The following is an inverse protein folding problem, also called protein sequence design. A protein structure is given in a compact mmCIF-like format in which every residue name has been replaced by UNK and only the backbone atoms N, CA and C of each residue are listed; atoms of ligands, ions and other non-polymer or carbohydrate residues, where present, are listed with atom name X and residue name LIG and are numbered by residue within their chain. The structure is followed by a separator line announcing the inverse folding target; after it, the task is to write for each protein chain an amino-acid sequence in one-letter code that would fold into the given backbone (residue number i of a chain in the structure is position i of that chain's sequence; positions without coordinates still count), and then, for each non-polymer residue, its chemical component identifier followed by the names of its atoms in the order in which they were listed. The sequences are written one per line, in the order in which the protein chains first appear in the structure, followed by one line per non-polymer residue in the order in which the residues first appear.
data_IF_695765755540
#
_entry.id   IF_695765755540
#
_cell.length_a   1.000
_cell.length_b   1.000
_cell.length_c   1.000
_cell.angle_alpha   90.00
_cell.angle_beta   90.00
_cell.angle_gamma   90.00
#
_symmetry.space_group_name_H-M   'P 1'
#
loop_
_entity.id
_entity.type
_entity.pdbx_description
1 polymer ?
#
# COMPACT_ATOMS: atom_id res chain seq x y z
N UNK A 1 25.64 2.24 20.17
CA UNK A 1 25.04 1.51 18.74
C UNK A 1 24.69 2.02 17.67
N UNK A 2 25.46 1.43 16.58
CA UNK A 2 24.67 2.05 15.21
C UNK A 2 23.59 1.20 14.49
N UNK A 3 22.28 2.09 14.12
CA UNK A 3 21.11 1.65 13.77
C UNK A 3 21.36 1.41 12.01
N UNK A 4 22.32 1.97 11.30
CA UNK A 4 22.54 1.81 9.96
C UNK A 4 23.95 3.04 9.38
N UNK A 5 24.22 2.55 8.39
CA UNK A 5 25.44 3.34 7.97
C UNK A 5 25.42 4.49 7.00
N UNK A 6 25.99 5.88 7.01
CA UNK A 6 25.94 7.21 6.41
C UNK A 6 24.19 7.44 6.54
N UNK A 7 23.56 7.58 7.01
CA UNK A 7 22.20 7.67 6.94
C UNK A 7 22.12 8.34 8.48
N UNK A 8 21.08 9.78 8.20
CA UNK A 8 20.82 10.58 9.60
C UNK A 8 19.84 10.10 10.26
N UNK A 9 18.61 9.31 9.87
CA UNK A 9 16.93 9.14 10.39
C UNK A 9 16.98 7.73 9.81
N UNK A 10 16.93 6.82 11.08
CA UNK A 10 16.17 4.93 10.51
C UNK A 10 15.40 5.21 10.75
N UNK A 11 13.69 5.07 10.02
CA UNK A 11 12.41 4.87 10.65
C UNK A 11 12.13 3.29 10.54
N UNK A 12 11.90 3.10 11.80
CA UNK A 12 11.90 1.49 11.88
C UNK A 12 10.24 1.72 12.30
N UNK A 13 9.45 0.60 11.05
CA UNK A 13 7.84 0.19 11.80
C UNK A 13 7.65 -0.88 12.44
N UNK A 14 7.08 -1.20 13.74
CA UNK A 14 6.90 -2.66 14.25
C UNK A 14 5.57 -2.98 14.01
N UNK A 15 5.69 -4.21 13.59
CA UNK A 15 4.54 -4.74 12.59
C UNK A 15 3.27 -4.98 13.83
N UNK A 16 2.51 -5.22 13.91
CA UNK A 16 1.38 -5.52 14.58
C UNK A 16 0.44 -4.69 15.49
N UNK A 17 -0.25 -5.33 16.42
CA UNK A 17 -0.58 -3.82 17.21
C UNK A 17 -0.21 -4.03 18.29
N UNK A 18 -0.24 -2.85 19.32
CA UNK A 18 0.61 -2.69 20.50
C UNK A 18 -0.73 -3.76 21.62
N UNK A 19 -0.49 -4.71 22.43
CA UNK A 19 -1.26 -5.27 23.08
C UNK A 19 -1.17 -6.29 22.57
N UNK A 20 -0.86 -6.79 21.80
CA UNK A 20 -0.64 -8.86 20.82
C UNK A 20 0.62 -9.21 21.45
N UNK A 21 0.83 -10.15 21.72
CA UNK A 21 1.86 -11.04 22.37
C UNK A 21 2.69 -11.17 21.39
N UNK A 22 2.59 -10.89 19.83
CA UNK A 22 3.72 -11.27 18.93
C UNK A 22 4.30 -10.50 18.73
N UNK A 23 3.80 -8.94 19.14
CA UNK A 23 4.86 -7.55 19.36
C UNK A 23 5.28 -7.14 20.62
N UNK A 24 5.11 -7.99 21.73
CA UNK A 24 5.91 -8.14 23.12
C UNK A 24 7.58 -8.11 22.95
N UNK A 25 8.06 -8.46 21.79
CA UNK A 25 9.69 -8.92 21.83
C UNK A 25 10.30 -7.61 21.34
N UNK A 26 9.61 -6.96 20.39
CA UNK A 26 9.89 -5.87 19.06
C UNK A 26 9.77 -4.82 20.40
N UNK A 27 8.67 -4.31 20.95
CA UNK A 27 7.84 -3.21 21.76
C UNK A 27 9.12 -3.31 22.75
N UNK A 28 10.09 -4.49 23.64
CA UNK A 28 10.93 -4.35 24.81
C UNK A 28 12.01 -3.83 24.23
N UNK A 29 12.44 -4.34 22.84
CA UNK A 29 13.85 -3.97 22.31
C UNK A 29 13.81 -2.49 22.27
N UNK A 30 13.05 -2.01 21.33
CA UNK A 30 12.80 -0.49 21.75
C UNK A 30 12.96 0.74 22.60
N UNK A 31 12.19 -0.20 23.78
CA UNK A 31 11.73 0.06 25.17
C UNK A 31 13.75 0.20 25.48
N UNK A 32 14.15 -0.85 25.40
CA UNK A 32 15.37 -0.92 25.80
C UNK A 32 16.22 0.00 25.12
N UNK A 33 16.55 0.42 24.07
CA UNK A 33 16.62 1.16 22.97
C UNK A 33 17.13 2.73 23.83
N UNK A 34 15.75 3.17 23.93
CA UNK A 34 15.96 4.63 24.31
C UNK A 34 16.64 4.92 25.38
N UNK A 35 17.34 3.54 26.56
CA UNK A 35 18.70 3.96 27.74
C UNK A 35 19.93 3.98 26.57
N UNK A 36 19.96 2.90 25.71
CA UNK A 36 21.10 3.02 24.58
C UNK A 36 21.78 4.67 24.37
N UNK A 37 20.83 5.00 23.54
CA UNK A 37 20.77 6.38 23.10
C UNK A 37 20.74 7.67 23.81
N UNK A 38 20.97 8.94 23.00
CA UNK A 38 20.55 10.19 24.32
C UNK A 38 19.10 10.69 23.76
N UNK A 39 18.36 11.41 24.72
CA UNK A 39 17.04 11.27 24.60
C UNK A 39 16.32 11.86 23.00
N UNK A 40 17.53 12.84 22.38
CA UNK A 40 17.19 13.22 21.20
C UNK A 40 17.62 12.43 19.93
N UNK A 41 18.10 11.58 20.35
CA UNK A 41 18.26 10.41 19.53
C UNK A 41 17.31 9.40 18.60
N UNK A 42 16.02 9.09 19.56
CA UNK A 42 14.87 8.54 19.49
C UNK A 42 13.85 9.28 19.91
N UNK A 43 12.82 8.81 18.91
CA UNK A 43 11.23 9.20 18.95
C UNK A 43 10.34 8.00 18.60
N UNK A 44 9.44 8.16 19.52
CA UNK A 44 8.24 7.04 19.08
C UNK A 44 7.15 7.86 18.82
N UNK A 45 6.55 7.52 17.72
CA UNK A 45 5.39 8.04 17.05
C UNK A 45 4.40 6.65 17.00
N UNK A 46 3.06 6.57 17.60
CA UNK A 46 2.47 5.99 17.61
C UNK A 46 0.94 6.26 17.51
N UNK A 47 0.71 5.49 16.30
CA UNK A 47 -0.61 5.22 15.22
C UNK A 47 -1.67 4.98 16.07
N UNK A 48 -2.37 5.40 15.94
CA UNK A 48 -4.01 5.33 16.87
C UNK A 48 -5.17 5.39 15.98
N UNK A 49 -6.47 5.44 15.91
CA UNK A 49 -7.62 5.10 15.86
C UNK A 49 -8.71 6.25 16.39
N UNK A 50 -9.24 7.16 15.85
CA UNK A 50 -10.28 7.85 16.01
C UNK A 50 -11.57 7.62 15.68
N UNK A 51 -12.32 6.58 15.31
CA UNK A 51 -13.15 6.29 14.87
C UNK A 51 -14.85 7.52 14.85
N UNK A 52 -15.43 7.53 13.82
CA UNK A 52 -16.13 8.70 13.98
C UNK A 52 -17.60 7.93 13.85
N UNK A 53 -18.64 8.27 14.89
CA UNK A 53 -19.65 6.92 15.30
C UNK A 53 -20.55 7.70 14.78
N UNK A 54 -21.20 7.22 13.22
CA UNK A 54 -22.00 8.15 12.11
C UNK A 54 -23.53 8.20 12.62
N UNK A 55 -23.76 7.59 13.53
CA UNK A 55 -25.24 7.35 14.63
C UNK A 55 -25.23 8.39 15.76
N UNK A 56 -24.20 8.68 16.21
CA UNK A 56 -23.97 10.00 17.29
C UNK A 56 -23.30 10.78 16.81
N UNK A 57 -23.06 11.04 15.78
CA UNK A 57 -22.82 12.30 14.61
C UNK A 57 -21.11 12.98 15.55
N UNK A 58 -20.37 12.34 16.26
CA UNK A 58 -19.29 12.39 16.94
C UNK A 58 -17.92 11.21 16.55
N UNK A 59 -16.62 11.95 17.13
CA UNK A 59 -15.26 11.21 17.14
C UNK A 59 -14.78 10.96 18.72
N UNK A 60 -14.65 9.64 18.87
CA UNK A 60 -14.65 8.91 19.98
C UNK A 60 -12.80 8.78 19.87
N UNK A 61 -12.40 9.55 21.08
CA UNK A 61 -10.94 9.87 21.46
C UNK A 61 -10.54 7.98 22.63
N UNK A 62 -11.58 7.68 22.81
CA UNK A 62 -11.33 6.59 23.83
C UNK A 62 -10.21 5.21 23.39
N UNK A 63 -10.40 4.94 21.86
CA UNK A 63 -9.35 3.60 21.64
C UNK A 63 -8.09 4.24 21.62
N UNK A 64 -7.83 5.42 21.18
CA UNK A 64 -6.67 6.36 21.40
C UNK A 64 -5.85 6.40 22.65
N UNK A 65 -6.97 6.77 23.75
CA UNK A 65 -6.69 6.64 24.86
C UNK A 65 -6.14 5.06 25.64
N UNK A 66 -6.96 4.26 25.37
CA UNK A 66 -6.59 3.13 25.96
C UNK A 66 -5.23 2.41 25.23
N UNK A 67 -5.07 2.29 24.07
CA UNK A 67 -4.08 2.28 23.28
C UNK A 67 -2.69 2.46 23.82
N UNK A 68 -2.67 4.55 24.31
CA UNK A 68 -1.79 4.43 24.74
C UNK A 68 -1.36 4.32 26.25
N UNK A 69 -2.39 4.01 26.54
CA UNK A 69 -2.06 3.12 27.98
C UNK A 69 -1.55 1.84 27.90
N UNK A 70 -2.03 0.93 27.17
CA UNK A 70 -1.54 0.10 26.81
C UNK A 70 -0.04 -0.30 26.47
N UNK A 71 0.18 0.93 25.59
CA UNK A 71 1.98 0.97 25.29
C UNK A 71 2.71 1.56 26.47
N UNK A 72 2.09 2.54 27.56
CA UNK A 72 2.63 3.24 28.57
C UNK A 72 2.71 1.73 29.60
N UNK A 73 1.75 0.50 30.01
CA UNK A 73 2.18 -0.45 30.87
C UNK A 73 3.14 -1.03 30.44
N UNK A 74 3.87 -1.38 29.12
CA UNK A 74 4.91 -1.68 29.08
C UNK A 74 6.26 -0.86 28.83
N UNK A 75 5.97 0.16 29.19
CA UNK A 75 6.94 1.79 29.98
C UNK A 75 7.44 2.24 28.79
N UNK A 76 6.98 2.35 27.27
CA UNK A 76 6.91 3.31 26.23
C UNK A 76 6.18 4.25 26.38
N UNK A 77 6.53 5.85 26.85
CA UNK A 77 5.81 6.69 26.34
C UNK A 77 6.41 7.52 24.82
N UNK A 78 5.23 7.43 24.23
CA UNK A 78 5.07 8.04 22.92
C UNK A 78 5.16 9.79 23.02
N UNK A 79 6.07 10.02 22.01
CA UNK A 79 6.55 11.25 22.27
C UNK A 79 5.92 12.11 20.71
N UNK A 80 5.06 11.05 19.66
CA UNK A 80 4.06 11.55 18.56
C UNK A 80 2.77 11.03 18.60
N UNK A 81 1.48 11.18 18.53
CA UNK A 81 0.76 10.64 18.11
C UNK A 81 -0.19 11.07 16.90
N UNK A 82 -0.08 10.03 16.09
CA UNK A 82 -0.87 9.74 14.96
C UNK A 82 -2.06 9.91 14.95
N UNK A 83 -3.54 10.20 15.05
CA UNK A 83 -4.29 9.83 15.23
C UNK A 83 -5.56 9.67 13.63
N UNK A 84 -5.90 8.42 13.43
CA UNK A 84 -5.95 7.92 11.81
C UNK A 84 -7.44 7.99 12.36
N UNK A 85 -8.22 8.83 11.35
CA UNK A 85 -9.41 9.16 11.45
C UNK A 85 -10.15 9.81 9.91
N UNK A 86 -11.58 9.75 9.77
CA UNK A 86 -12.16 10.25 8.43
C UNK A 86 -12.63 11.73 8.40
N UNK A 87 -12.54 12.36 9.79
CA UNK A 87 -13.07 13.64 9.82
C UNK A 87 -11.87 13.91 10.74
N UNK A 88 -11.52 15.52 10.28
CA UNK A 88 -10.50 16.30 11.01
C UNK A 88 -11.00 16.66 12.56
N UNK A 89 -10.07 16.46 13.33
CA UNK A 89 -9.96 16.70 14.64
C UNK A 89 -9.45 18.19 15.24
N UNK A 90 -10.84 18.67 15.84
CA UNK A 90 -10.65 20.05 16.38
C UNK A 90 -9.54 19.98 17.24
N UNK A 91 -9.02 21.19 17.39
CA UNK A 91 -8.11 21.69 18.58
C UNK A 91 -8.57 21.19 20.01
N UNK A 92 -9.88 21.12 20.25
CA UNK A 92 -10.13 20.76 21.62
C UNK A 92 -9.53 19.46 21.75
N UNK A 93 -9.86 18.38 20.69
CA UNK A 93 -9.93 17.28 21.01
C UNK A 93 -8.52 16.57 20.60
N UNK A 94 -7.56 17.59 20.31
CA UNK A 94 -6.55 17.24 20.09
C UNK A 94 -5.62 17.56 21.64
N UNK A 95 -6.13 18.72 22.08
CA UNK A 95 -5.86 18.97 23.47
C UNK A 95 -6.45 17.54 24.34
N UNK A 96 -7.55 17.21 24.43
CA UNK A 96 -8.41 16.30 25.33
C UNK A 96 -7.87 15.14 25.25
N UNK A 97 -6.83 14.52 23.79
CA UNK A 97 -6.10 13.54 23.25
C UNK A 97 -4.92 14.03 24.71
N UNK A 98 -4.21 14.86 23.81
CA UNK A 98 -2.92 15.43 24.27
C UNK A 98 -3.11 15.19 26.33
N UNK A 99 -3.83 15.77 26.76
CA UNK A 99 -4.08 15.50 28.46
C UNK A 99 -4.18 14.11 28.72
N UNK A 100 -4.83 13.27 28.27
CA UNK A 100 -5.34 12.27 28.44
C UNK A 100 -3.90 10.99 27.99
N UNK A 101 -3.21 11.27 27.35
CA UNK A 101 -2.14 10.73 26.75
C UNK A 101 -0.88 10.99 27.23
N UNK A 102 -0.70 12.03 28.06
CA UNK A 102 0.10 12.56 28.81
C UNK A 102 1.62 12.80 27.79
N UNK A 103 0.97 13.70 26.24
CA UNK A 103 1.72 14.19 25.32
C UNK A 103 2.05 15.49 25.55
N UNK A 104 2.86 16.18 24.20
CA UNK A 104 2.44 18.02 23.97
C UNK A 104 1.03 18.10 22.99
N UNK A 105 0.29 19.55 23.25
CA UNK A 105 -0.76 19.23 22.27
C UNK A 105 -0.46 19.54 21.09
N UNK A 106 0.72 19.97 21.04
CA UNK A 106 1.35 19.90 19.34
C UNK A 106 2.18 18.83 19.03
N UNK A 107 1.92 17.84 19.72
CA UNK A 107 2.42 16.32 19.31
C UNK A 107 0.98 15.47 18.57
N UNK A 108 -0.24 15.80 18.64
CA UNK A 108 -0.85 15.34 18.08
C UNK A 108 -1.35 15.72 16.69
N UNK A 109 -1.39 14.79 15.95
CA UNK A 109 -1.79 14.58 14.74
C UNK A 109 -2.85 14.12 13.91
N UNK A 110 -3.60 15.18 13.36
CA UNK A 110 -4.95 14.29 12.75
C UNK A 110 -3.78 13.74 11.09
N UNK A 111 -4.18 12.30 10.94
CA UNK A 111 -4.41 11.59 9.91
C UNK A 111 -5.20 11.25 9.40
N UNK A 112 -5.67 11.81 8.23
CA UNK A 112 -6.71 12.01 7.65
C UNK A 112 -6.76 10.61 6.78
N UNK A 113 -7.76 10.30 6.55
CA UNK A 113 -8.04 9.05 5.29
C UNK A 113 -7.91 9.79 3.83
N UNK A 114 -7.19 9.46 3.33
CA UNK A 114 -6.66 10.53 2.26
C UNK A 114 -7.27 8.99 0.60
N UNK A 115 -7.53 10.15 -0.68
CA UNK A 115 -7.93 9.40 -1.37
C UNK A 115 -7.12 8.91 -2.47
N UNK A 116 -6.02 8.95 -1.68
CA UNK A 116 -4.64 8.01 -2.60
C UNK A 116 -3.74 8.22 -1.86
N UNK A 117 -2.75 7.32 -1.98
CA UNK A 117 -1.30 7.23 -1.06
C UNK A 117 -0.28 8.37 -1.07
N UNK A 118 -0.35 8.92 -2.54
CA UNK A 118 0.15 9.85 -2.55
C UNK A 118 0.17 11.20 -2.46
N UNK A 119 -1.62 11.64 -1.51
CA UNK A 119 -1.82 12.76 -0.65
C UNK A 119 -1.23 12.43 0.66
N UNK A 120 -0.88 11.29 1.43
CA UNK A 120 -0.35 11.32 2.32
C UNK A 120 0.53 12.09 2.94
N UNK A 121 1.86 12.29 2.13
CA UNK A 121 2.98 13.79 2.40
C UNK A 121 2.78 14.57 2.30
N UNK A 122 1.46 15.22 1.68
CA UNK A 122 1.13 16.25 1.72
C UNK A 122 -0.01 16.92 2.85
N UNK A 123 -0.79 15.84 3.08
CA UNK A 123 -1.31 15.99 4.36
C UNK A 123 -0.67 15.77 6.02
N UNK A 124 0.36 14.98 5.50
CA UNK A 124 0.96 14.97 7.22
C UNK A 124 1.54 16.75 7.09
N UNK A 125 2.31 17.21 5.96
CA UNK A 125 2.92 18.35 6.16
C UNK A 125 2.45 19.38 6.27
N UNK A 126 1.01 19.69 5.78
CA UNK A 126 0.16 20.70 6.48
C UNK A 126 -0.18 20.63 7.62
N UNK A 127 -0.26 19.45 8.59
CA UNK A 127 -0.57 19.12 9.97
C UNK A 127 0.61 19.52 10.75
N UNK A 128 1.81 19.87 9.69
CA UNK A 128 3.04 20.35 10.50
C UNK A 128 4.19 19.11 11.14
N UNK A 129 3.92 17.79 11.01
CA UNK A 129 4.04 16.77 11.80
C UNK A 129 6.06 16.53 11.04
N UNK A 130 6.81 17.09 9.73
CA UNK A 130 7.61 16.84 9.98
C UNK A 130 8.75 18.35 10.62
N UNK A 131 8.15 19.22 10.93
CA UNK A 131 8.88 20.11 11.64
C UNK A 131 9.09 19.63 13.21
N UNK A 132 7.82 19.34 13.86
CA UNK A 132 7.89 18.52 15.09
C UNK A 132 9.05 17.45 15.35
N UNK A 133 8.96 16.63 14.18
CA UNK A 133 9.79 15.70 14.23
C UNK A 133 11.16 16.37 14.46
N UNK A 134 11.74 17.21 13.65
CA UNK A 134 12.76 17.43 13.48
C UNK A 134 13.17 18.45 15.06
N UNK A 135 12.45 19.17 15.23
CA UNK A 135 12.36 19.88 16.92
C UNK A 135 12.69 18.99 17.86
N UNK A 136 11.88 17.94 18.06
CA UNK A 136 12.00 16.86 18.73
C UNK A 136 13.13 15.85 18.92
N UNK A 137 14.05 15.62 17.66
CA UNK A 137 15.18 14.90 17.60
C UNK A 137 16.29 16.19 17.41
N UNK A 138 16.36 17.20 17.72
CA UNK A 138 16.71 18.53 17.87
C UNK A 138 17.69 18.82 16.04
N UNK A 139 16.57 18.06 15.16
CA UNK A 139 17.76 18.75 13.88
C UNK A 139 17.16 19.63 13.09
N UNK A 140 17.90 20.50 12.69
CA UNK A 140 17.95 21.55 11.94
C UNK A 140 17.39 20.81 10.11
N UNK A 141 16.51 21.61 9.83
CA UNK A 141 15.59 20.90 8.66
C UNK A 141 15.07 22.23 7.44
N UNK A 142 15.03 22.12 6.16
CA UNK A 142 14.67 22.81 5.16
C UNK A 142 12.84 22.63 5.52
N UNK A 143 12.39 23.52 4.73
CA UNK A 143 11.09 23.23 3.76
C UNK A 143 10.90 22.07 3.07
N UNK A 144 10.33 20.76 3.09
CA UNK A 144 10.50 20.05 1.96
C UNK A 144 9.65 20.66 0.07
N UNK A 145 10.57 20.27 -0.44
CA UNK A 145 10.24 19.77 -1.93
C UNK A 145 9.08 19.09 -2.10
N UNK A 146 7.91 19.96 -2.53
CA UNK A 146 6.36 18.93 -2.42
C UNK A 146 5.88 18.83 -3.91
N UNK A 147 6.40 19.30 -4.59
CA UNK A 147 6.00 19.71 -6.12
C UNK A 147 5.54 18.46 -6.54
N UNK A 148 6.88 17.03 -6.77
CA UNK A 148 6.59 15.95 -7.37
C UNK A 148 5.17 15.53 -6.56
N UNK A 149 5.05 15.73 -5.52
CA UNK A 149 3.60 14.70 -4.81
C UNK A 149 2.22 15.54 -5.37
N UNK A 150 2.02 16.93 -5.56
CA UNK A 150 1.44 17.71 -5.89
C UNK A 150 1.29 17.46 -7.58
N UNK A 151 1.79 16.98 -8.19
CA UNK A 151 1.84 16.97 -9.68
C UNK A 151 1.17 15.44 -9.69
N UNK A 152 1.83 14.57 -8.90
CA UNK A 152 1.15 13.02 -9.27
C UNK A 152 -0.53 13.09 -8.69
N UNK A 153 -0.91 13.54 -7.24
CA UNK A 153 -2.10 14.19 -7.72
C UNK A 153 -3.07 14.55 -8.18
N UNK A 154 -2.30 15.75 -8.85
CA UNK A 154 -3.20 16.64 -10.13
C UNK A 154 -3.53 15.66 -11.06
N UNK A 155 -2.64 14.50 -11.55
CA UNK A 155 -2.97 13.74 -12.61
C UNK A 155 -3.85 12.41 -11.97
N UNK A 156 -3.52 12.18 -11.12
CA UNK A 156 -4.49 11.30 -10.36
C UNK A 156 -6.28 11.73 -10.61
N UNK A 157 -6.14 13.31 -9.96
CA UNK A 157 -7.49 13.68 -9.46
C UNK A 157 -8.14 14.34 -11.12
N UNK A 158 -7.03 14.59 -12.11
CA UNK A 158 -7.72 15.34 -13.29
C UNK A 158 -6.71 14.30 -14.44
N UNK A 159 -7.25 13.22 -14.97
CA UNK A 159 -6.38 12.46 -16.03
C UNK A 159 -6.95 13.30 -17.29
N UNK A 160 -6.03 12.80 -18.63
CA UNK A 160 -6.16 13.27 -19.86
C UNK A 160 -6.81 12.37 -20.74
N UNK A 161 -6.52 10.94 -20.09
CA UNK A 161 -7.43 9.90 -20.92
C UNK A 161 -7.21 8.76 -19.62
N UNK A 162 -8.20 7.57 -19.97
CA UNK A 162 -8.06 6.48 -19.63
C UNK A 162 -7.88 5.32 -20.40
N UNK A 163 -6.81 4.00 -19.41
CA UNK A 163 -6.59 3.06 -20.41
C UNK A 163 -7.08 1.47 -19.61
N UNK A 164 -7.79 0.92 -20.24
CA UNK A 164 -8.58 -0.10 -19.46
C UNK A 164 -7.08 -1.58 -19.50
N UNK A 165 -7.11 -1.92 -18.47
CA UNK A 165 -6.13 -2.87 -18.40
C UNK A 165 -6.63 -3.84 -17.71
N UNK A 166 -7.01 -5.24 -18.78
CA UNK A 166 -7.11 -6.85 -17.71
C UNK A 166 -5.96 -7.50 -17.58
N UNK A 167 -6.53 -7.52 -15.79
CA UNK A 167 -5.28 -8.16 -15.15
C UNK A 167 -5.65 -9.44 -14.92
N UNK A 168 -5.39 -10.69 -15.36
CA UNK A 168 -5.62 -11.88 -15.53
C UNK A 168 -5.31 -12.47 -14.44
N UNK A 169 -5.58 -13.02 -13.39
CA UNK A 169 -5.02 -13.30 -11.98
C UNK A 169 -6.63 -14.48 -11.88
N UNK A 170 -5.41 -15.26 -10.96
CA UNK A 170 -6.69 -16.37 -10.34
C UNK A 170 -6.95 -16.10 -8.71
N UNK A 171 -6.57 -15.01 -8.09
CA UNK A 171 -7.14 -14.12 -6.78
C UNK A 171 -7.56 -12.94 -7.32
N UNK A 172 -9.05 -12.95 -7.94
CA UNK A 172 -9.09 -11.22 -8.04
C UNK A 172 -9.62 -10.91 -6.93
N UNK A 173 -10.29 -11.73 -6.12
CA UNK A 173 -11.22 -10.99 -4.78
C UNK A 173 -10.11 -10.57 -3.98
N UNK A 174 -8.61 -11.25 -3.66
CA UNK A 174 -7.58 -10.47 -3.04
C UNK A 174 -6.92 -9.48 -3.89
N UNK A 175 -7.36 -8.60 -3.76
CA UNK A 175 -6.81 -7.26 -4.66
C UNK A 175 -5.29 -7.12 -4.48
N UNK A 176 -4.94 -7.22 -2.83
CA UNK A 176 -3.90 -6.94 -2.29
C UNK A 176 -2.81 -7.74 -2.77
N UNK A 177 -2.87 -9.12 -3.25
CA UNK A 177 -2.27 -9.68 -3.89
C UNK A 177 -0.88 -8.79 -5.12
N UNK A 178 -1.89 -8.24 -5.55
CA UNK A 178 -1.29 -7.73 -6.57
C UNK A 178 -0.95 -6.24 -6.73
N UNK A 179 -0.79 -5.58 -5.41
CA UNK A 179 -0.70 -4.06 -4.84
C UNK A 179 0.99 -3.95 -5.73
N UNK A 180 2.27 -4.10 -5.62
CA UNK A 180 2.96 -3.99 -6.34
C UNK A 180 2.79 -3.85 -7.85
N UNK A 181 2.46 -4.73 -8.21
CA UNK A 181 1.81 -4.83 -9.13
C UNK A 181 0.93 -3.61 -9.80
N UNK A 182 -0.07 -3.14 -9.31
CA UNK A 182 -1.24 -2.25 -9.68
C UNK A 182 -0.57 -0.99 -9.44
N UNK A 183 0.58 -0.73 -8.53
CA UNK A 183 1.65 0.31 -8.52
C UNK A 183 1.98 0.91 -8.97
N UNK A 184 2.70 -0.38 -9.91
CA UNK A 184 3.65 0.01 -10.90
C UNK A 184 2.82 0.20 -12.28
N UNK A 185 1.77 -0.04 -12.55
CA UNK A 185 1.01 0.77 -13.63
C UNK A 185 0.40 1.58 -13.60
N UNK A 186 0.09 2.05 -12.24
CA UNK A 186 -0.73 3.41 -11.86
C UNK A 186 0.41 4.38 -12.01
N UNK A 187 2.05 3.89 -11.97
CA UNK A 187 3.12 4.83 -12.08
C UNK A 187 3.30 4.94 -13.57
N UNK A 188 2.90 4.12 -14.48
CA UNK A 188 3.10 4.38 -15.50
C UNK A 188 1.76 5.23 -16.41
N UNK A 189 0.47 4.98 -15.83
CA UNK A 189 -0.31 6.16 -16.19
C UNK A 189 -0.07 7.24 -15.47
N UNK A 190 0.57 7.54 -14.33
CA UNK A 190 0.98 8.57 -14.27
C UNK A 190 2.09 9.23 -14.78
N UNK A 191 3.09 8.43 -15.24
CA UNK A 191 3.93 8.78 -16.22
C UNK A 191 3.39 9.08 -17.63
N UNK A 192 2.47 9.46 -18.02
CA UNK A 192 1.72 9.31 -19.46
C UNK A 192 0.61 10.14 -19.29
N UNK A 193 0.16 10.83 -18.15
CA UNK A 193 -0.93 11.80 -17.99
C UNK A 193 -2.43 10.53 -17.56
N UNK A 194 -2.59 9.47 -17.65
CA UNK A 194 -3.57 8.54 -17.55
C UNK A 194 -3.84 8.13 -16.88
N UNK A 195 -5.00 8.03 -16.57
CA UNK A 195 -5.94 6.80 -15.66
C UNK A 195 -6.01 5.16 -15.80
N UNK A 196 -5.23 4.54 -15.07
CA UNK A 196 -5.47 2.88 -15.30
C UNK A 196 -6.75 3.02 -14.56
N UNK A 197 -7.24 2.02 -15.39
CA UNK A 197 -8.60 1.19 -14.66
C UNK A 197 -8.30 -0.66 -15.24
N UNK A 198 -7.77 -0.74 -14.09
CA UNK A 198 -7.90 -2.45 -13.63
C UNK A 198 -9.44 -3.15 -14.06
N UNK A 199 -9.63 -3.61 -14.93
CA UNK A 199 -10.97 -5.01 -15.08
C UNK A 199 -10.00 -6.50 -14.83
N UNK A 200 -10.61 -6.90 -13.43
CA UNK A 200 -10.13 -8.18 -13.14
C UNK A 200 -10.60 -9.14 -13.83
N UNK A 201 -10.19 -10.36 -14.22
CA UNK A 201 -10.48 -11.04 -15.04
C UNK A 201 -10.07 -12.81 -13.85
N UNK A 202 -11.01 -13.05 -13.89
CA UNK A 202 -10.90 -14.50 -13.05
C UNK A 202 -10.19 -15.50 -14.57
N UNK A 203 -8.54 -16.15 -14.13
CA UNK A 203 -8.45 -16.79 -15.32
C UNK A 203 -9.31 -18.48 -15.28
N UNK A 204 -9.77 -19.10 -14.10
CA UNK A 204 -10.57 -20.06 -14.70
C UNK A 204 -11.98 -19.75 -14.92
N UNK A 205 -12.21 -18.60 -15.12
CA UNK A 205 -13.84 -17.89 -16.55
C UNK A 205 -13.27 -17.94 -17.67
N UNK A 206 -11.95 -17.85 -17.87
CA UNK A 206 -11.69 -17.59 -19.24
C UNK A 206 -11.42 -19.38 -19.97
N UNK A 207 -11.22 -20.19 -18.75
CA UNK A 207 -11.42 -21.51 -19.70
C UNK A 207 -12.73 -21.73 -20.67
N UNK A 208 -13.62 -20.94 -20.01
CA UNK A 208 -15.58 -21.66 -20.19
C UNK A 208 -15.79 -20.87 -21.68
N UNK A 209 -16.31 -21.52 -22.76
CA UNK A 209 -16.12 -21.41 -24.17
C UNK A 209 -16.72 -19.91 -24.52
N UNK A 210 -17.34 -19.13 -23.94
CA UNK A 210 -17.63 -17.68 -23.81
C UNK A 210 -16.74 -16.63 -23.33
N UNK A 211 -15.92 -17.29 -22.39
CA UNK A 211 -14.92 -16.70 -20.95
C UNK A 211 -14.04 -15.25 -21.91
N UNK A 212 -13.32 -15.81 -23.58
CA UNK A 212 -13.04 -14.67 -24.20
C UNK A 212 -13.47 -13.38 -24.10
N UNK A 213 -14.88 -13.35 -24.23
CA UNK A 213 -15.72 -11.92 -23.93
C UNK A 213 -15.25 -11.53 -22.50
N UNK A 214 -15.02 -11.54 -21.42
CA UNK A 214 -14.01 -11.13 -20.40
C UNK A 214 -13.40 -10.10 -20.96
N UNK A 215 -12.63 -10.25 -21.61
CA UNK A 215 -11.38 -9.18 -22.09
C UNK A 215 -11.72 -8.40 -23.34
N UNK A 216 -12.99 -8.36 -23.78
CA UNK A 216 -13.24 -7.16 -25.12
C UNK A 216 -13.22 -5.75 -24.36
N UNK A 217 -12.65 -5.06 -24.76
CA UNK A 217 -12.56 -3.75 -24.67
C UNK A 217 -11.36 -3.42 -23.66
N UNK A 218 -10.78 -4.51 -23.16
CA UNK A 218 -9.26 -3.72 -22.64
C UNK A 218 -8.74 -3.69 -23.96
N UNK A 219 -7.67 -2.43 -23.13
CA UNK A 219 -6.40 -1.82 -24.26
C UNK A 219 -4.92 -2.53 -24.08
N UNK A 220 -5.22 -3.42 -23.00
CA UNK A 220 -3.96 -4.25 -22.81
C UNK A 220 -4.21 -5.16 -21.85
N UNK A 221 -3.32 -6.38 -21.96
CA UNK A 221 -3.76 -7.66 -21.05
C UNK A 221 -2.70 -7.77 -20.63
N UNK A 222 -2.71 -8.31 -19.03
CA UNK A 222 -1.34 -8.04 -18.00
C UNK A 222 -1.79 -9.50 -17.70
N UNK A 223 -1.32 -10.57 -17.80
CA UNK A 223 -0.81 -11.99 -16.86
C UNK A 223 0.05 -11.79 -15.64
N UNK A 224 -0.28 -12.06 -14.32
CA UNK A 224 0.49 -11.51 -13.35
C UNK A 224 1.31 -13.12 -13.68
N UNK A 225 2.30 -13.34 -12.63
CA UNK A 225 2.98 -14.26 -11.75
C UNK A 225 1.75 -15.33 -10.85
N UNK A 226 2.21 -16.70 -10.62
CA UNK A 226 1.05 -17.44 -10.22
C UNK A 226 1.72 -18.73 -9.61
N UNK A 227 1.36 -19.62 -8.99
CA UNK A 227 1.74 -20.37 -8.25
C UNK A 227 0.70 -21.91 -8.43
N UNK A 228 0.89 -22.42 -9.07
CA UNK A 228 0.16 -24.51 -8.84
C UNK A 228 -0.51 -23.50 -10.49
N UNK A 229 -1.00 -25.30 -10.47
CA UNK A 229 -1.71 -25.67 -12.24
C UNK A 229 -3.27 -24.90 -12.93
N UNK A 230 -3.57 -24.29 -11.78
CA UNK A 230 -5.17 -23.82 -11.73
C UNK A 230 -4.91 -22.47 -12.16
N UNK A 231 -6.48 -22.56 -13.71
CA UNK A 231 -6.52 -21.29 -14.36
C UNK A 231 -5.43 -21.30 -15.38
N UNK A 232 -4.23 -22.22 -15.56
CA UNK A 232 -3.41 -21.90 -16.69
C UNK A 232 -4.28 -21.70 -18.09
N UNK A 233 -4.96 -22.51 -18.41
CA UNK A 233 -5.35 -22.49 -19.68
C UNK A 233 -6.28 -21.61 -20.33
N UNK A 234 -6.53 -20.81 -19.43
CA UNK A 234 -7.55 -19.81 -18.86
C UNK A 234 -6.55 -18.44 -19.05
N UNK A 235 -5.20 -18.55 -18.75
CA UNK A 235 -4.08 -17.90 -19.21
C UNK A 235 -4.09 -17.50 -20.41
N UNK A 236 -3.38 -18.85 -20.72
CA UNK A 236 -2.99 -19.38 -22.33
C UNK A 236 -4.12 -18.72 -23.49
N UNK A 237 -5.31 -18.67 -23.17
CA UNK A 237 -6.74 -18.15 -23.78
C UNK A 237 -6.81 -16.74 -23.61
N UNK A 238 -6.12 -16.08 -22.78
CA UNK A 238 -5.95 -14.89 -22.55
C UNK A 238 -4.81 -14.24 -23.66
N UNK A 239 -3.61 -15.09 -23.74
CA UNK A 239 -2.27 -14.72 -24.34
C UNK A 239 -3.07 -15.29 -26.02
N UNK A 240 -3.83 -16.10 -26.40
CA UNK A 240 -4.44 -16.12 -27.54
C UNK A 240 -5.21 -15.40 -28.36
N UNK A 241 -5.98 -14.71 -27.30
CA UNK A 241 -6.70 -13.71 -27.15
C UNK A 241 -6.35 -12.20 -27.73
N UNK A 242 -4.95 -11.76 -26.52
CA UNK A 242 -4.29 -10.59 -27.20
C UNK A 242 -3.24 -11.01 -28.81
N UNK A 243 -3.10 -11.80 -28.95
CA UNK A 243 -2.23 -12.39 -30.08
C UNK A 243 -3.40 -11.87 -31.18
N UNK A 244 -4.64 -12.77 -31.17
CA UNK A 244 -5.50 -12.58 -32.50
C UNK A 244 -6.09 -11.65 -32.69
N UNK A 245 -6.11 -10.94 -31.87
CA UNK A 245 -7.23 -9.77 -31.73
C UNK A 245 -6.01 -8.40 -32.18
N UNK A 246 -4.57 -8.69 -31.81
CA UNK A 246 -3.76 -7.56 -31.96
C UNK A 246 -3.75 -6.36 -30.57
N UNK A 247 -4.33 -7.51 -29.22
CA UNK A 247 -3.90 -6.33 -27.97
C UNK A 247 -2.72 -6.44 -27.46
N UNK A 248 -2.09 -5.10 -27.22
CA UNK A 248 -0.96 -5.24 -25.98
C UNK A 248 -0.54 -6.24 -25.05
N UNK A 249 0.18 -7.29 -24.74
CA UNK A 249 0.14 -8.18 -23.64
C UNK A 249 1.06 -8.07 -23.20
N UNK A 250 1.12 -8.18 -21.88
CA UNK A 250 2.46 -8.18 -20.72
C UNK A 250 2.19 -9.19 -19.89
N UNK A 251 3.27 -10.31 -20.08
CA UNK A 251 3.41 -11.26 -19.09
C UNK A 251 4.57 -11.46 -18.41
N UNK A 252 4.09 -11.31 -17.24
CA UNK A 252 5.11 -11.43 -15.71
C UNK A 252 5.16 -12.75 -15.65
N UNK A 253 6.87 -13.64 -15.40
CA UNK A 253 7.11 -14.81 -14.91
C UNK A 253 6.07 -15.87 -15.39
N UNK A 254 5.02 -16.49 -14.83
CA UNK A 254 4.25 -17.40 -15.49
C UNK A 254 3.29 -16.94 -16.74
N UNK A 255 2.95 -15.45 -16.31
CA UNK A 255 2.24 -14.87 -17.78
C UNK A 255 3.33 -14.59 -19.17
N UNK A 256 4.84 -15.16 -19.47
CA UNK A 256 5.81 -15.05 -20.06
C UNK A 256 5.71 -16.75 -20.83
N UNK A 257 5.41 -17.47 -19.62
CA UNK A 257 5.50 -19.26 -19.72
C UNK A 257 4.24 -19.59 -20.05
N UNK A 258 3.14 -18.99 -20.04
CA UNK A 258 1.79 -19.00 -21.17
C UNK A 258 1.95 -18.94 -22.57
N UNK A 259 2.16 -17.45 -22.37
CA UNK A 259 2.70 -17.10 -23.81
C UNK A 259 3.63 -18.03 -24.58
N UNK A 260 5.12 -18.23 -24.44
CA UNK A 260 5.35 -18.96 -24.54
C UNK A 260 4.54 -20.94 -25.19
N UNK A 261 4.21 -20.89 -24.25
CA UNK A 261 3.20 -22.32 -24.26
C UNK A 261 2.22 -21.86 -25.56
N UNK A 262 1.02 -20.55 -25.27
CA UNK A 262 0.12 -20.19 -26.60
C UNK A 262 0.97 -20.37 -27.76
N UNK A 263 2.13 -19.82 -27.92
CA UNK A 263 2.87 -19.69 -29.40
C UNK A 263 3.26 -21.22 -30.01
N UNK A 264 3.78 -21.87 -28.97
CA UNK A 264 4.36 -23.51 -29.82
C UNK A 264 2.76 -23.96 -29.82
N UNK A 265 1.96 -23.97 -29.25
CA UNK A 265 0.54 -24.94 -29.46
C UNK A 265 0.39 -24.47 -30.49
N UNK A 266 -0.59 -23.01 -30.95
CA UNK A 266 -1.04 -22.57 -31.93
C UNK A 266 -0.15 -21.82 -33.31
N UNK A 267 1.02 -21.91 -32.86
CA UNK A 267 1.60 -21.12 -34.14
C UNK A 267 2.57 -22.47 -34.62
N UNK A 268 3.22 -22.89 -33.38
CA UNK A 268 4.82 -24.16 -33.61
C UNK A 268 3.80 -25.37 -34.12
N UNK A 269 2.51 -24.94 -33.76
CA UNK A 269 1.93 -26.68 -33.75
C UNK A 269 2.48 -27.66 -33.11
N UNK A 270 2.65 -27.00 -31.79
CA UNK A 270 3.69 -28.46 -31.27
C UNK A 270 1.97 -28.74 -29.85
N UNK A 271 1.11 -29.49 -30.25
CA UNK A 271 -0.41 -29.21 -29.41
C UNK A 271 0.24 -29.46 -28.05
N UNK A 272 0.93 -30.78 -27.59
CA UNK A 272 1.07 -31.12 -26.25
C UNK A 272 2.15 -29.91 -25.58
N UNK A 273 2.69 -29.00 -25.96
CA UNK A 273 3.85 -28.38 -25.46
C UNK A 273 3.17 -27.72 -24.29
N UNK A 274 4.28 -28.17 -22.94
CA UNK A 274 3.66 -27.34 -21.73
C UNK A 274 4.72 -27.07 -21.05
N UNK A 275 4.34 -26.37 -19.65
CA UNK A 275 5.83 -26.62 -18.62
C UNK A 275 6.01 -27.98 -17.91
N UNK A 276 7.26 -28.16 -18.01
CA UNK A 276 7.42 -29.25 -17.21
C UNK A 276 7.14 -29.48 -15.47
N UNK A 277 6.94 -27.88 -15.22
CA UNK A 277 6.39 -27.76 -14.04
C UNK A 277 4.86 -28.07 -13.68
N UNK A 278 4.12 -28.16 -14.74
CA UNK A 278 2.13 -28.36 -14.88
C UNK A 278 2.41 -29.69 -15.46
N UNK A 279 3.69 -30.42 -16.18
CA UNK A 279 3.36 -31.32 -16.86
C UNK A 279 4.75 -32.53 -16.90
N UNK A 280 5.05 -33.07 -15.74
CA UNK A 280 6.10 -33.58 -15.74
C UNK A 280 6.14 -34.78 -16.66
N UNK A 281 6.42 -34.45 -18.14
CA UNK A 281 6.84 -35.97 -18.69
C UNK A 281 5.31 -37.01 -18.50
#
# INVERSE_FOLDING_TARGET
RSVGDRVDVVICEIGGTVGDIESLPFLEAIRQFRFDVKPKDVLYVHLTLVPYIKTAGELKTKPTQHSVQKLREIGIQPDILLCRTEKKLSKSIKEKIALFCSVEANSVFTAMDVSSIYEVPLSLEKEGLCKIILEKLGMKGKEPDLDRWQKINQILKKPEGEVKIGIVGKYVDLKESYKSLTEALIHGGIGNNVRVVFDWVDAEALEKKEGAALLKGCDGILVPGGFGERGIEGKIKAVQFARENKVPYFGICLGMHCAAIEFARHVAHLKNANSGEFSPT
#
